data_IF_110294228492
#
_entry.id   IF_110294228492
#
_cell.length_a   1.000
_cell.length_b   1.000
_cell.length_c   1.000
_cell.angle_alpha   90.00
_cell.angle_beta   90.00
_cell.angle_gamma   90.00
#
_symmetry.space_group_name_H-M   'P 1'
#
loop_
_entity.id
_entity.type
_entity.pdbx_description
1 polymer ?
#
# COMPACT_ATOMS: atom_id res chain seq x y z
N UNK A 1 7.78 -17.29 -18.06
CA UNK A 1 8.35 -16.03 -16.84
C UNK A 1 7.38 -15.05 -17.04
N UNK A 2 6.76 -14.50 -17.82
CA UNK A 2 5.69 -13.57 -17.36
C UNK A 2 4.47 -13.72 -16.50
N UNK A 3 4.13 -15.04 -16.76
CA UNK A 3 3.10 -15.56 -15.70
C UNK A 3 3.61 -15.45 -14.37
N UNK A 4 4.24 -15.76 -13.62
CA UNK A 4 5.48 -15.56 -12.39
C UNK A 4 5.22 -14.09 -12.00
N UNK A 5 5.67 -13.13 -13.03
CA UNK A 5 5.89 -11.74 -13.01
C UNK A 5 4.63 -11.04 -12.59
N UNK A 6 3.30 -11.80 -13.47
CA UNK A 6 1.91 -11.13 -12.87
C UNK A 6 1.30 -11.98 -11.93
N UNK A 7 2.07 -12.81 -11.55
CA UNK A 7 1.34 -13.63 -10.16
C UNK A 7 2.81 -12.64 -8.68
N UNK A 8 3.50 -11.99 -8.92
CA UNK A 8 4.27 -11.27 -8.07
C UNK A 8 3.39 -10.12 -7.91
N UNK A 9 2.74 -9.35 -9.06
CA UNK A 9 2.07 -8.10 -8.98
C UNK A 9 0.66 -8.99 -8.25
N UNK A 10 0.29 -9.18 -8.19
CA UNK A 10 -1.13 -10.02 -7.48
C UNK A 10 -0.83 -9.93 -6.26
N UNK A 11 0.00 -10.46 -5.86
CA UNK A 11 0.31 -10.61 -4.56
C UNK A 11 1.20 -9.47 -3.73
N UNK A 12 1.38 -8.90 -4.91
CA UNK A 12 1.37 -6.96 -4.20
C UNK A 12 0.65 -6.37 -4.05
N UNK A 13 -0.98 -6.67 -5.06
CA UNK A 13 -2.14 -6.14 -4.94
C UNK A 13 -2.84 -6.47 -3.21
N UNK A 14 -2.69 -7.99 -3.07
CA UNK A 14 -3.25 -8.73 -1.91
C UNK A 14 -2.49 -7.95 -0.66
N UNK A 15 -1.11 -7.96 -1.21
CA UNK A 15 -0.50 -7.61 0.63
C UNK A 15 -1.10 -5.87 0.97
N UNK A 16 -1.29 -5.13 -0.04
CA UNK A 16 -1.61 -3.88 0.00
C UNK A 16 -3.17 -3.96 0.35
N UNK A 17 -4.16 -5.11 0.31
CA UNK A 17 -5.57 -5.07 1.01
C UNK A 17 -4.99 -5.71 2.30
N UNK A 18 -4.26 -6.46 2.50
CA UNK A 18 -4.01 -6.78 3.98
C UNK A 18 -4.31 -5.76 4.60
N UNK A 19 -2.44 -4.72 4.21
CA UNK A 19 -2.43 -3.58 5.45
C UNK A 19 -3.48 -2.55 5.27
N UNK A 20 -4.28 -2.35 4.34
CA UNK A 20 -5.72 -1.78 4.02
C UNK A 20 -6.44 -2.01 5.07
N UNK A 21 -6.34 -3.42 5.51
CA UNK A 21 -7.38 -3.68 6.78
C UNK A 21 -6.96 -3.88 7.99
N UNK A 22 -5.73 -3.38 8.44
CA UNK A 22 -4.82 -3.52 9.65
C UNK A 22 -4.87 -2.06 9.87
N UNK A 23 -5.18 -1.47 11.68
CA UNK A 23 -4.95 -0.84 12.22
C UNK A 23 -3.58 0.01 11.10
N UNK A 24 -3.17 1.39 11.45
CA UNK A 24 -2.01 1.92 10.81
C UNK A 24 -0.49 2.10 11.75
N UNK A 25 -0.97 1.39 13.15
CA UNK A 25 0.39 1.40 14.04
C UNK A 25 0.75 -0.14 14.35
N UNK A 26 1.50 -0.05 15.10
CA UNK A 26 1.67 -1.90 16.03
C UNK A 26 2.48 -2.29 15.33
N UNK A 27 2.73 -3.33 16.25
CA UNK A 27 3.66 -4.56 15.68
C UNK A 27 3.24 -5.33 14.22
N UNK A 28 1.44 -5.68 14.40
CA UNK A 28 0.94 -6.19 13.01
C UNK A 28 1.09 -5.09 11.95
N UNK A 29 1.05 -3.88 11.62
CA UNK A 29 1.54 -3.00 10.85
C UNK A 29 2.90 -2.95 10.37
N UNK A 30 3.50 -2.48 11.42
CA UNK A 30 5.11 -2.67 11.04
C UNK A 30 5.65 -4.14 10.23
N UNK A 31 4.93 -5.04 10.76
CA UNK A 31 5.49 -6.61 9.98
C UNK A 31 4.38 -6.80 8.85
N UNK A 32 3.45 -6.07 8.66
CA UNK A 32 2.61 -6.26 6.95
C UNK A 32 3.39 -5.05 5.94
N UNK A 33 4.14 -3.85 6.49
CA UNK A 33 5.14 -3.28 6.05
C UNK A 33 6.16 -3.71 5.68
N UNK A 34 7.01 -4.53 6.17
CA UNK A 34 8.29 -5.04 6.29
C UNK A 34 8.32 -6.74 5.07
N UNK A 35 6.67 -6.96 5.09
CA UNK A 35 6.60 -7.83 4.41
C UNK A 35 6.20 -7.05 2.57
N UNK A 36 5.52 -6.30 2.51
CA UNK A 36 5.90 -4.95 1.52
C UNK A 36 7.20 -4.76 1.06
N UNK A 37 7.87 -4.18 1.66
CA UNK A 37 9.09 -4.14 1.68
C UNK A 37 9.83 -5.32 0.66
N UNK A 38 9.95 -6.31 1.44
CA UNK A 38 10.47 -7.68 0.71
C UNK A 38 10.00 -8.47 -1.09
N UNK A 39 8.26 -8.02 -0.85
CA UNK A 39 8.12 -8.01 -2.30
C UNK A 39 8.51 -6.72 -3.30
N UNK A 40 8.56 -5.47 -2.76
CA UNK A 40 9.25 -4.65 -4.00
C UNK A 40 10.74 -5.06 -4.07
N UNK A 41 11.72 -5.51 -3.53
CA UNK A 41 13.00 -6.04 -3.56
C UNK A 41 12.90 -7.05 -4.21
N UNK A 42 11.28 -8.53 -4.38
CA UNK A 42 11.86 -8.94 -4.88
C UNK A 42 11.12 -8.82 -6.58
N UNK A 43 10.59 -7.93 -6.53
CA UNK A 43 10.04 -7.59 -7.94
C UNK A 43 11.45 -6.47 -8.59
N UNK A 44 11.70 -5.66 -7.90
CA UNK A 44 13.50 -5.30 -8.36
C UNK A 44 14.18 -6.56 -9.12
N UNK A 45 14.50 -7.11 -8.22
CA UNK A 45 15.30 -8.52 -8.70
C UNK A 45 14.39 -9.48 -10.16
N UNK A 46 13.36 -9.47 -10.09
CA UNK A 46 12.70 -9.67 -11.07
C UNK A 46 13.06 -9.38 -12.72
N UNK A 47 12.34 -10.20 -14.07
CA UNK A 47 12.55 -9.55 -15.12
C UNK A 47 11.66 -7.81 -15.18
N UNK A 48 11.96 -7.37 -15.95
CA UNK A 48 11.16 -6.22 -16.41
C UNK A 48 10.01 -6.09 -17.25
N UNK A 49 8.76 -5.58 -17.10
CA UNK A 49 7.86 -5.71 -18.05
C UNK A 49 8.16 -5.29 -19.47
N UNK A 50 7.61 -5.72 -20.50
CA UNK A 50 8.08 -5.64 -21.97
C UNK A 50 7.11 -3.92 -21.98
N UNK A 51 8.04 -2.92 -23.07
CA UNK A 51 7.38 -1.60 -23.18
C UNK A 51 7.66 -0.62 -21.66
N UNK A 52 8.20 -1.23 -20.87
CA UNK A 52 8.65 -0.30 -19.62
C UNK A 52 9.61 0.33 -19.97
N UNK A 53 10.09 1.67 -19.16
CA UNK A 53 11.52 2.04 -19.09
C UNK A 53 12.06 1.18 -17.77
N UNK A 54 13.17 0.66 -18.07
CA UNK A 54 14.15 0.02 -17.02
C UNK A 54 14.36 1.02 -15.88
N UNK A 55 15.54 1.88 -16.33
CA UNK A 55 16.05 2.71 -14.92
C UNK A 55 14.79 3.33 -13.96
N UNK A 56 13.63 3.84 -15.04
CA UNK A 56 12.86 4.66 -14.52
C UNK A 56 11.49 3.38 -13.45
N UNK A 57 11.68 2.55 -14.06
CA UNK A 57 10.71 1.15 -13.08
C UNK A 57 11.82 0.39 -11.89
N UNK A 58 13.02 0.72 -12.19
CA UNK A 58 13.78 -0.14 -11.18
C UNK A 58 14.10 1.37 -9.95
N UNK A 59 14.73 2.41 -10.23
CA UNK A 59 14.37 3.89 -9.33
C UNK A 59 12.78 3.75 -8.51
N UNK A 60 11.67 3.52 -8.86
CA UNK A 60 10.14 3.60 -8.88
C UNK A 60 10.72 2.60 -7.39
N UNK A 61 10.59 1.23 -7.68
CA UNK A 61 10.93 -0.17 -6.99
C UNK A 61 11.95 0.31 -5.71
N UNK A 62 12.84 0.46 -5.85
CA UNK A 62 14.03 1.06 -4.69
C UNK A 62 13.38 2.03 -4.14
N UNK A 63 12.76 3.40 -4.08
CA UNK A 63 12.24 3.69 -3.21
C UNK A 63 11.23 3.64 -2.62
N UNK A 64 10.05 2.98 -3.22
CA UNK A 64 9.03 2.14 -2.53
C UNK A 64 9.17 1.26 -1.68
N UNK A 65 10.66 0.39 -1.81
CA UNK A 65 11.13 0.05 -0.62
C UNK A 65 11.22 0.41 0.54
N UNK A 66 12.25 1.56 0.28
CA UNK A 66 12.64 2.26 1.37
C UNK A 66 11.25 2.85 2.21
N UNK A 67 10.78 3.67 1.06
CA UNK A 67 9.86 4.02 2.11
C UNK A 67 8.88 3.12 2.72
N UNK A 68 8.61 2.21 2.11
CA UNK A 68 7.88 1.13 3.24
C UNK A 68 8.73 0.88 3.87
N UNK A 69 10.14 0.41 4.39
CA UNK A 69 10.74 0.10 5.56
C UNK A 69 10.90 1.37 6.29
N UNK A 70 10.79 2.07 5.94
CA UNK A 70 10.22 3.66 6.88
C UNK A 70 9.54 3.91 7.28
N UNK A 71 7.85 3.22 6.77
CA UNK A 71 6.79 3.38 7.36
C UNK A 71 6.63 2.24 8.48
N UNK A 72 7.35 1.37 8.39
CA UNK A 72 7.40 -0.15 9.19
C UNK A 72 7.78 0.24 10.41
N UNK A 73 8.77 1.13 10.15
CA UNK A 73 9.69 1.60 11.58
C UNK A 73 8.68 2.61 12.62
N UNK A 74 7.90 3.18 12.13
CA UNK A 74 6.98 4.18 12.62
C UNK A 74 5.98 3.66 12.89
N UNK A 75 5.36 2.32 12.09
CA UNK A 75 4.23 1.82 12.74
C UNK A 75 4.77 0.90 13.31
N UNK A 76 5.90 0.92 14.02
CA UNK A 76 6.06 -0.04 15.48
C UNK A 76 6.07 0.56 16.38
N UNK A 77 6.97 1.94 16.23
CA UNK A 77 6.84 3.34 17.17
C UNK A 77 5.93 3.88 17.30
N UNK A 78 4.40 3.06 16.83
CA UNK A 78 2.81 3.48 17.13
C UNK A 78 3.37 5.43 16.70
N UNK A 79 4.10 5.93 15.41
CA UNK A 79 4.06 7.11 15.36
C UNK A 79 3.15 7.49 14.11
N UNK A 80 2.91 9.00 14.04
CA UNK A 80 1.26 9.25 13.35
C UNK A 80 1.63 9.08 12.03
N UNK A 81 3.06 9.46 11.91
CA UNK A 81 3.88 9.49 10.63
C UNK A 81 3.52 8.03 9.82
N UNK A 82 3.48 7.53 9.90
CA UNK A 82 3.06 5.85 9.86
C UNK A 82 1.74 5.94 8.52
N UNK A 83 0.80 6.36 8.84
CA UNK A 83 -0.48 6.82 8.39
C UNK A 83 -0.26 7.43 6.87
N UNK A 84 0.56 8.26 6.47
CA UNK A 84 0.82 9.75 5.69
C UNK A 84 1.80 8.77 4.66
N UNK A 85 2.63 8.32 5.57
CA UNK A 85 3.38 7.69 4.52
C UNK A 85 3.25 6.32 3.93
N UNK A 86 2.29 5.37 4.53
CA UNK A 86 1.37 4.50 4.23
C UNK A 86 0.93 4.68 2.67
N UNK A 87 0.03 6.01 2.77
CA UNK A 87 -0.85 6.68 1.92
C UNK A 87 -0.20 6.98 0.82
N UNK A 88 1.18 7.51 0.99
CA UNK A 88 1.90 7.90 -0.26
C UNK A 88 2.56 6.66 -0.93
N UNK A 89 2.60 5.12 -0.31
CA UNK A 89 2.99 4.30 -0.82
C UNK A 89 2.20 3.92 -1.50
N UNK A 90 0.54 3.77 -0.99
CA UNK A 90 -0.10 3.05 -1.89
C UNK A 90 -0.72 3.72 -2.97
N UNK A 91 -0.25 5.35 -2.85
CA UNK A 91 -0.97 5.56 -4.46
C UNK A 91 0.17 5.21 -5.38
N UNK A 92 1.77 5.16 -4.81
CA UNK A 92 2.40 5.40 -5.34
C UNK A 92 3.00 3.78 -6.33
N UNK A 93 2.24 2.86 -5.78
CA UNK A 93 1.88 1.53 -5.77
C UNK A 93 0.95 1.07 -6.93
N UNK A 94 0.00 2.34 -6.83
CA UNK A 94 -1.45 2.29 -7.97
C UNK A 94 -0.72 2.75 -9.54
N UNK A 95 0.02 3.85 -8.92
CA UNK A 95 0.69 4.73 -10.63
C UNK A 95 1.64 3.34 -10.65
N UNK A 96 2.59 2.97 -10.19
CA UNK A 96 3.11 1.52 -10.51
C UNK A 96 2.44 0.57 -11.85
N UNK A 97 1.29 0.22 -10.65
CA UNK A 97 0.49 -0.53 -11.52
C UNK A 97 0.08 -0.55 -12.81
N UNK A 98 -0.62 0.80 -12.89
CA UNK A 98 -0.79 1.47 -13.87
C UNK A 98 0.21 1.64 -15.57
N UNK A 99 1.63 1.55 -14.43
CA UNK A 99 2.61 1.53 -15.65
C UNK A 99 2.43 0.22 -16.05
N UNK A 100 2.48 -1.02 -15.30
CA UNK A 100 3.19 -2.49 -15.71
C UNK A 100 1.94 -3.19 -16.27
N UNK A 101 0.71 -2.34 -16.64
CA UNK A 101 -0.29 -3.11 -16.71
C UNK A 101 -0.42 -3.13 -18.27
N UNK A 102 0.34 -2.19 -19.25
CA UNK A 102 0.67 -2.11 -20.31
C UNK A 102 1.46 -3.08 -20.86
N UNK A 103 2.63 -3.28 -20.15
CA UNK A 103 3.47 -4.29 -20.79
C UNK A 103 2.89 -5.70 -20.45
N UNK A 104 2.56 -5.92 -19.08
CA UNK A 104 1.99 -6.81 -18.73
C UNK A 104 0.72 -7.94 -19.44
N UNK A 105 0.22 -6.83 -19.91
CA UNK A 105 -1.70 -6.99 -20.90
C UNK A 105 -2.68 -7.25 -19.39
N UNK A 106 -2.47 -6.98 -18.15
CA UNK A 106 -3.11 -6.78 -17.82
C UNK A 106 -4.05 -5.38 -16.63
N UNK A 107 -5.33 -5.71 -16.41
CA UNK A 107 -5.80 -4.85 -15.30
C UNK A 107 -5.97 -4.60 -13.92
N UNK A 108 -4.52 -5.05 -13.33
CA UNK A 108 -4.15 -5.04 -11.80
C UNK A 108 -4.48 -3.20 -11.02
N UNK A 109 -5.33 -3.64 -10.43
CA UNK A 109 -5.93 -2.57 -10.00
C UNK A 109 -5.60 -2.77 -7.89
N UNK A 110 -5.40 -1.77 -7.83
CA UNK A 110 -5.70 -1.65 -5.51
C UNK A 110 -7.07 -1.76 -5.61
N UNK A 111 -7.43 -2.69 -4.78
CA UNK A 111 -8.74 -2.07 -3.96
C UNK A 111 -9.25 -1.16 -3.48
N UNK A 112 -10.22 -1.12 -3.20
CA UNK A 112 -10.67 0.93 -2.80
C UNK A 112 -10.17 0.79 -1.44
N UNK A 113 -9.69 1.94 -0.17
CA UNK A 113 -9.10 1.94 0.55
C UNK A 113 -10.74 2.02 1.37
N UNK A 114 -10.62 1.19 2.10
CA UNK A 114 -11.98 0.92 3.22
C UNK A 114 -11.90 2.09 4.72
N UNK A 115 -12.53 2.59 3.68
CA UNK A 115 -13.14 4.46 4.72
C UNK A 115 -13.36 3.96 6.65
N UNK A 116 -12.20 4.51 7.00
CA UNK A 116 -12.11 4.68 8.39
C UNK A 116 -13.79 5.01 8.39
N UNK A 117 -14.78 4.31 9.32
CA UNK A 117 -16.11 4.23 9.23
C UNK A 117 -16.27 5.34 10.35
N UNK A 118 -16.92 6.20 9.97
CA UNK A 118 -17.26 7.70 10.48
C UNK A 118 -17.56 7.20 12.28
N UNK A 119 -16.70 7.59 13.29
CA UNK A 119 -17.21 7.50 14.55
C UNK A 119 -18.81 8.03 14.69
N UNK A 120 -19.80 7.35 14.65
CA UNK A 120 -21.35 8.46 14.90
C UNK A 120 -21.11 9.04 16.41
N UNK A 121 -20.40 10.14 16.82
CA UNK A 121 -20.74 10.86 17.57
C UNK A 121 -22.04 11.18 17.13
N UNK A 122 -22.67 10.01 18.00
CA UNK A 122 -24.13 9.98 18.68
C UNK A 122 -24.43 11.73 19.34
N UNK A 123 -25.12 12.66 18.76
CA UNK A 123 -25.05 14.09 19.55
C UNK A 123 -26.65 13.87 20.71
N UNK A 124 -25.87 13.38 22.02
CA UNK A 124 -26.86 13.62 22.94
C UNK A 124 -27.69 15.25 22.71
N UNK A 125 -28.81 14.82 22.02
CA UNK A 125 -29.62 15.72 21.69
C UNK A 125 -30.22 15.75 23.66
N UNK A 126 -29.70 16.94 24.39
CA UNK A 126 -30.58 17.27 25.41
C UNK A 126 -32.15 18.06 25.02
N UNK A 127 -33.16 17.61 25.37
CA UNK A 127 -34.20 18.20 25.22
C UNK A 127 -34.48 19.31 25.65
N UNK A 128 -35.41 20.38 24.90
CA UNK A 128 -36.33 21.90 25.44
C UNK A 128 -36.44 21.72 26.71
N UNK A 129 -36.08 22.29 27.75
CA UNK A 129 -37.26 21.94 28.81
C UNK A 129 -38.19 23.40 28.76
N UNK A 130 -39.61 23.12 28.69
CA UNK A 130 -40.77 23.58 28.56
C UNK A 130 -41.48 23.17 30.00
N UNK A 131 -41.35 23.75 31.21
CA UNK A 131 -42.60 24.49 31.91
C UNK A 131 -41.79 25.61 33.38
#
# INVERSE_FOLDING_TARGET
>A
MQAQLVAQYQALVAQIGVIDALPRTGAAAGSALDNLTARYRALRASPVPSKVDRPSYVGRLFSLELFAAAAADEARASSPQATARYDVIRAQTATLLALVNGGLGTALALPAPVAAQPTTSSGLRATPSTR
#
